data_IF_498595761072
#
_entry.id   IF_498595761072
#
_cell.length_a   1.000
_cell.length_b   1.000
_cell.length_c   1.000
_cell.angle_alpha   90.00
_cell.angle_beta   90.00
_cell.angle_gamma   90.00
#
_symmetry.space_group_name_H-M   'P 1'
#
loop_
_entity.id
_entity.type
_entity.pdbx_description
1 polymer ?
2 polymer ?
3 polymer ?
4 non-polymer ?
5 non-polymer ?
6 non-polymer ?
7 water ?
#
# COMPACT_ATOMS: atom_id res chain seq x y z
N UNK A 7 2.06 -9.12 16.08
CA UNK A 7 2.61 -10.42 16.62
C UNK A 7 2.22 -11.60 15.72
N UNK A 8 0.97 -11.61 15.30
CA UNK A 8 0.49 -12.58 14.34
C UNK A 8 0.40 -11.85 12.97
N UNK A 9 1.19 -10.78 12.84
CA UNK A 9 1.20 -9.99 11.61
C UNK A 9 1.72 -10.76 10.40
N UNK A 10 1.26 -10.38 9.22
CA UNK A 10 1.80 -10.93 7.98
C UNK A 10 1.39 -12.35 7.68
N UNK A 11 0.54 -12.93 8.53
CA UNK A 11 0.03 -14.29 8.34
C UNK A 11 -1.44 -14.22 7.99
N UNK A 12 -1.77 -14.69 6.79
CA UNK A 12 -3.12 -14.56 6.26
C UNK A 12 -3.99 -15.73 6.66
N UNK A 13 -5.16 -15.44 7.25
CA UNK A 13 -6.10 -16.49 7.66
C UNK A 13 -6.48 -17.46 6.54
N UNK A 14 -6.57 -16.98 5.30
CA UNK A 14 -7.03 -17.87 4.22
C UNK A 14 -5.89 -18.51 3.44
N UNK A 15 -4.66 -18.19 3.88
CA UNK A 15 -3.49 -18.73 3.27
C UNK A 15 -2.55 -19.34 4.29
N UNK A 16 -1.64 -18.54 4.83
CA UNK A 16 -0.65 -19.06 5.76
C UNK A 16 -1.26 -19.79 6.96
N UNK A 17 -2.35 -19.28 7.54
CA UNK A 17 -2.90 -19.95 8.74
C UNK A 17 -3.47 -21.34 8.46
N UNK A 18 -3.93 -21.57 7.23
CA UNK A 18 -4.45 -22.89 6.84
C UNK A 18 -3.57 -23.53 5.77
N UNK A 19 -2.33 -23.03 5.71
CA UNK A 19 -1.30 -23.45 4.78
C UNK A 19 -1.72 -23.62 3.32
N UNK A 20 -2.48 -22.65 2.81
CA UNK A 20 -2.74 -22.60 1.40
C UNK A 20 -1.84 -21.52 0.78
N UNK A 21 -1.56 -21.64 -0.52
CA UNK A 21 -0.73 -20.65 -1.21
C UNK A 21 -1.52 -19.96 -2.28
N UNK A 22 -1.34 -18.63 -2.40
CA UNK A 22 -1.99 -17.85 -3.47
C UNK A 22 -1.34 -18.19 -4.80
N UNK A 23 -2.00 -17.77 -5.86
CA UNK A 23 -1.59 -18.12 -7.22
C UNK A 23 -0.21 -17.63 -7.63
N UNK A 24 0.27 -16.52 -7.07
CA UNK A 24 1.55 -16.01 -7.54
C UNK A 24 2.63 -15.83 -6.49
N UNK A 25 2.39 -16.23 -5.24
CA UNK A 25 3.44 -16.04 -4.24
C UNK A 25 4.75 -16.80 -4.58
N UNK A 26 4.65 -17.90 -5.31
CA UNK A 26 5.82 -18.67 -5.73
C UNK A 26 6.79 -17.83 -6.56
N UNK A 27 6.24 -16.94 -7.40
CA UNK A 27 7.01 -16.02 -8.22
C UNK A 27 7.88 -15.11 -7.34
N UNK A 28 7.32 -14.65 -6.23
CA UNK A 28 8.11 -13.81 -5.33
C UNK A 28 9.28 -14.60 -4.73
N UNK A 29 8.97 -15.79 -4.20
CA UNK A 29 9.96 -16.64 -3.56
C UNK A 29 11.03 -17.05 -4.55
N UNK A 30 10.63 -17.31 -5.79
CA UNK A 30 11.58 -17.69 -6.83
C UNK A 30 12.54 -16.58 -7.14
N UNK A 31 12.11 -15.32 -6.97
CA UNK A 31 12.98 -14.16 -7.20
C UNK A 31 14.00 -13.94 -6.07
N UNK A 32 13.80 -14.56 -4.89
CA UNK A 32 14.74 -14.34 -3.79
C UNK A 32 15.87 -15.35 -3.89
N UNK A 33 16.75 -15.11 -4.86
CA UNK A 33 17.83 -16.04 -5.21
C UNK A 33 18.97 -16.23 -4.17
N UNK A 34 19.32 -15.17 -3.44
CA UNK A 34 20.44 -15.24 -2.46
C UNK A 34 20.08 -14.90 -1.00
N UNK B 1 -3.92 -0.32 -10.49
CA UNK B 1 -2.93 -1.29 -11.01
C UNK B 1 -3.07 -1.52 -12.52
N UNK B 2 -1.96 -1.28 -13.23
CA UNK B 2 -1.90 -1.51 -14.64
C UNK B 2 -1.22 -2.85 -14.95
N UNK B 3 -1.95 -3.69 -15.69
CA UNK B 3 -1.49 -5.03 -16.09
C UNK B 3 -1.38 -6.01 -14.96
N UNK B 4 -2.23 -5.88 -13.95
CA UNK B 4 -2.24 -6.79 -12.83
C UNK B 4 -3.36 -7.77 -13.07
N UNK B 5 -3.80 -8.47 -12.03
CA UNK B 5 -4.90 -9.38 -12.19
C UNK B 5 -5.81 -9.27 -10.98
N UNK B 6 -6.94 -9.97 -11.01
CA UNK B 6 -7.86 -9.98 -9.87
C UNK B 6 -7.22 -10.61 -8.65
N UNK B 7 -7.18 -9.86 -7.56
CA UNK B 7 -6.70 -10.38 -6.28
C UNK B 7 -7.58 -11.55 -5.85
N UNK B 8 -7.03 -12.54 -5.16
CA UNK B 8 -7.89 -13.61 -4.64
C UNK B 8 -8.53 -13.16 -3.34
N UNK B 9 -9.62 -13.81 -2.96
CA UNK B 9 -10.28 -13.53 -1.72
C UNK B 9 -9.28 -13.69 -0.58
N UNK B 10 -9.19 -12.70 0.30
CA UNK B 10 -8.31 -12.77 1.48
C UNK B 10 -6.83 -12.74 1.21
N UNK B 11 -6.47 -12.41 -0.02
CA UNK B 11 -5.07 -12.41 -0.47
C UNK B 11 -4.26 -11.27 0.09
N UNK B 12 -4.95 -10.26 0.58
CA UNK B 12 -4.34 -9.03 1.01
C UNK B 12 -5.23 -8.41 2.10
N UNK B 13 -5.34 -9.09 3.25
CA UNK B 13 -6.27 -8.68 4.29
C UNK B 13 -5.85 -7.44 5.07
N UNK B 14 -4.76 -6.81 4.68
CA UNK B 14 -4.33 -5.56 5.29
C UNK B 14 -4.63 -4.41 4.36
N UNK B 15 -5.23 -4.73 3.21
CA UNK B 15 -5.51 -3.68 2.22
C UNK B 15 -6.63 -2.86 2.79
N UNK B 16 -6.40 -1.55 2.82
CA UNK B 16 -7.36 -0.61 3.34
C UNK B 16 -7.74 0.36 2.25
N UNK B 17 -9.02 0.67 2.15
CA UNK B 17 -9.48 1.69 1.23
C UNK B 17 -9.66 3.04 1.95
N UNK B 18 -9.09 4.09 1.39
CA UNK B 18 -9.23 5.44 1.98
C UNK B 18 -10.34 6.09 1.20
N UNK B 19 -11.43 6.34 1.90
CA UNK B 19 -12.65 6.73 1.24
C UNK B 19 -13.20 8.08 1.72
N UNK B 20 -13.53 8.96 0.77
CA UNK B 20 -14.04 10.29 1.10
C UNK B 20 -15.54 10.22 1.40
N UNK B 21 -15.96 10.93 2.45
CA UNK B 21 -17.38 10.97 2.85
C UNK B 21 -18.31 11.54 1.80
N UNK B 22 -17.94 12.69 1.21
CA UNK B 22 -18.73 13.32 0.11
C UNK B 22 -17.94 14.35 -0.68
N UNK B 23 -17.97 14.23 -2.02
CA UNK B 23 -18.69 13.15 -2.71
C UNK B 23 -18.07 11.81 -2.36
N UNK B 24 -18.87 10.76 -2.37
CA UNK B 24 -18.37 9.42 -2.05
C UNK B 24 -17.44 9.00 -3.17
N UNK B 25 -16.18 8.79 -2.81
CA UNK B 25 -15.16 8.41 -3.78
C UNK B 25 -13.94 7.79 -3.11
N UNK B 26 -13.27 6.93 -3.85
CA UNK B 26 -12.06 6.32 -3.39
C UNK B 26 -11.01 7.40 -3.44
N UNK B 27 -10.20 7.49 -2.38
CA UNK B 27 -9.09 8.41 -2.41
C UNK B 27 -7.74 7.73 -2.67
N UNK B 28 -7.47 6.67 -1.93
CA UNK B 28 -6.18 6.04 -1.96
C UNK B 28 -6.25 4.70 -1.28
N UNK B 29 -5.16 3.94 -1.41
CA UNK B 29 -4.96 2.72 -0.66
C UNK B 29 -4.32 3.14 0.65
N UNK B 30 -4.21 2.17 1.53
CA UNK B 30 -3.63 2.35 2.82
C UNK B 30 -3.43 0.88 3.25
N UNK B 31 -2.87 0.65 4.43
CA UNK B 31 -2.65 -0.71 4.88
C UNK B 31 -2.82 -0.78 6.39
N UNK B 32 -3.20 -1.94 6.89
CA UNK B 32 -3.51 -2.08 8.29
C UNK B 32 -2.30 -2.68 9.02
N UNK B 33 -1.78 -1.97 10.02
CA UNK B 33 -0.59 -2.45 10.75
C UNK B 33 -0.81 -2.93 12.21
N UNK B 34 -1.99 -2.62 12.76
CA UNK B 34 -2.40 -3.06 14.10
C UNK B 34 -3.90 -2.91 14.08
N UNK B 35 -4.55 -3.15 15.23
CA UNK B 35 -5.98 -3.03 15.31
C UNK B 35 -6.44 -1.57 15.40
N UNK B 36 -5.54 -0.66 15.76
CA UNK B 36 -5.85 0.80 15.81
C UNK B 36 -5.19 1.66 14.71
N UNK B 37 -4.18 1.14 14.02
CA UNK B 37 -3.40 1.97 13.07
C UNK B 37 -3.35 1.54 11.63
N UNK B 38 -3.48 2.55 10.77
CA UNK B 38 -3.47 2.40 9.31
C UNK B 38 -2.39 3.33 8.73
N UNK B 39 -1.60 2.76 7.83
CA UNK B 39 -0.50 3.46 7.15
C UNK B 39 -0.93 3.83 5.71
N UNK B 40 -0.44 4.98 5.21
CA UNK B 40 -0.78 5.46 3.88
C UNK B 40 0.25 6.51 3.43
N UNK B 41 0.20 6.91 2.16
CA UNK B 41 1.13 7.92 1.68
C UNK B 41 0.64 9.26 2.20
N UNK B 42 1.57 10.09 2.69
CA UNK B 42 1.22 11.45 3.14
C UNK B 42 0.47 12.23 2.05
N UNK B 43 0.85 12.09 0.78
CA UNK B 43 0.20 12.93 -0.23
C UNK B 43 -1.30 12.61 -0.47
N UNK B 44 -1.75 11.49 0.08
CA UNK B 44 -3.16 11.14 0.00
C UNK B 44 -4.00 12.08 0.88
N UNK B 45 -3.37 12.63 1.92
CA UNK B 45 -4.05 13.51 2.88
C UNK B 45 -3.75 15.00 2.67
N UNK B 46 -2.48 15.29 2.40
CA UNK B 46 -2.03 16.64 2.29
C UNK B 46 -1.24 16.84 1.01
N UNK B 47 -1.74 17.71 0.14
CA UNK B 47 -1.02 18.09 -1.05
C UNK B 47 -1.51 19.46 -1.52
N UNK B 48 -0.94 20.52 -0.91
CA UNK B 48 -1.32 21.92 -1.16
C UNK B 48 -1.33 22.35 -2.62
N UNK B 49 -0.39 21.91 -3.46
CA UNK B 49 -0.50 22.39 -4.82
C UNK B 49 -1.84 22.04 -5.52
N UNK B 50 -2.58 21.09 -4.97
CA UNK B 50 -3.90 20.73 -5.51
C UNK B 50 -5.01 21.01 -4.53
N UNK B 51 -4.72 21.83 -3.53
CA UNK B 51 -5.66 22.18 -2.45
C UNK B 51 -6.18 20.96 -1.74
N UNK B 52 -5.30 20.01 -1.53
CA UNK B 52 -5.68 18.80 -0.79
C UNK B 52 -5.19 18.92 0.64
N UNK B 53 -6.12 19.08 1.59
CA UNK B 53 -5.76 19.13 3.00
C UNK B 53 -6.87 18.53 3.83
N UNK B 54 -6.98 17.19 3.78
CA UNK B 54 -8.05 16.48 4.47
C UNK B 54 -7.98 16.48 6.02
N UNK B 55 -9.13 16.67 6.66
CA UNK B 55 -9.23 16.56 8.11
C UNK B 55 -9.81 15.15 8.48
N UNK B 56 -9.49 14.64 9.67
CA UNK B 56 -10.05 13.37 10.13
C UNK B 56 -11.47 13.13 9.64
N UNK B 57 -12.33 14.11 9.88
CA UNK B 57 -13.74 14.03 9.57
C UNK B 57 -14.16 13.95 8.11
N UNK B 58 -13.29 14.38 7.20
CA UNK B 58 -13.62 14.30 5.78
C UNK B 58 -13.57 12.88 5.29
N UNK B 59 -12.99 12.01 6.11
CA UNK B 59 -12.63 10.68 5.70
C UNK B 59 -13.16 9.51 6.49
N UNK B 60 -13.13 8.34 5.83
CA UNK B 60 -13.37 7.03 6.44
C UNK B 60 -12.35 6.03 5.88
N UNK B 61 -12.13 4.94 6.60
CA UNK B 61 -11.32 3.86 6.06
C UNK B 61 -12.18 2.61 5.95
N UNK B 62 -12.09 1.94 4.81
CA UNK B 62 -12.83 0.70 4.61
C UNK B 62 -11.85 -0.44 4.54
N UNK B 63 -11.95 -1.36 5.50
CA UNK B 63 -11.05 -2.50 5.62
C UNK B 63 -11.75 -3.83 5.35
N UNK B 64 -11.04 -4.76 4.70
CA UNK B 64 -11.56 -6.10 4.40
C UNK B 64 -12.25 -6.16 3.06
N UNK B 65 -11.97 -5.21 2.20
CA UNK B 65 -12.68 -5.13 0.94
C UNK B 65 -12.09 -5.96 -0.19
N UNK B 66 -12.92 -6.21 -1.19
CA UNK B 66 -12.53 -6.91 -2.39
C UNK B 66 -13.11 -6.14 -3.55
N UNK B 67 -14.43 -5.98 -3.53
CA UNK B 67 -15.11 -5.21 -4.55
C UNK B 67 -14.78 -3.75 -4.32
N UNK B 68 -14.56 -3.01 -5.40
CA UNK B 68 -14.29 -1.58 -5.30
C UNK B 68 -15.51 -0.79 -4.82
N UNK B 69 -16.65 -0.96 -5.50
CA UNK B 69 -17.82 -0.12 -5.25
C UNK B 69 -18.91 -0.64 -4.32
N UNK B 70 -19.04 -1.95 -4.20
CA UNK B 70 -20.06 -2.56 -3.36
C UNK B 70 -19.89 -2.30 -1.85
N UNK B 71 -21.00 -2.14 -1.14
CA UNK B 71 -20.91 -2.17 0.29
C UNK B 71 -20.92 -3.68 0.59
N UNK B 72 -19.80 -4.20 1.08
CA UNK B 72 -19.66 -5.65 1.29
C UNK B 72 -20.05 -6.03 2.71
N UNK B 73 -21.38 -6.11 2.87
CA UNK B 73 -22.05 -6.38 4.13
C UNK B 73 -21.50 -7.65 4.78
N UNK B 74 -21.30 -7.57 6.09
CA UNK B 74 -20.77 -8.65 6.92
C UNK B 74 -19.29 -9.00 6.61
N UNK B 75 -18.74 -8.40 5.55
CA UNK B 75 -17.34 -8.64 5.20
C UNK B 75 -16.39 -7.48 5.60
N UNK B 76 -16.65 -6.28 5.06
CA UNK B 76 -15.84 -5.10 5.36
C UNK B 76 -16.23 -4.41 6.68
N UNK B 77 -15.27 -3.69 7.24
CA UNK B 77 -15.51 -2.84 8.39
C UNK B 77 -15.10 -1.45 7.94
N UNK B 78 -15.91 -0.48 8.33
CA UNK B 78 -15.71 0.91 8.00
C UNK B 78 -15.40 1.61 9.30
N UNK B 79 -14.30 2.36 9.37
CA UNK B 79 -13.91 3.04 10.59
C UNK B 79 -13.75 4.54 10.39
N UNK B 80 -13.99 5.28 11.48
CA UNK B 80 -13.84 6.73 11.47
C UNK B 80 -12.43 6.93 11.99
N UNK B 81 -11.85 8.08 11.67
CA UNK B 81 -10.49 8.39 12.06
C UNK B 81 -10.44 9.23 13.32
N UNK B 82 -9.62 8.81 14.28
CA UNK B 82 -9.47 9.60 15.50
C UNK B 82 -8.52 10.77 15.27
N UNK B 83 -7.33 10.48 14.70
CA UNK B 83 -6.31 11.48 14.44
C UNK B 83 -5.39 11.10 13.27
N UNK B 84 -4.98 12.11 12.51
CA UNK B 84 -4.07 11.96 11.39
C UNK B 84 -2.70 12.50 11.81
N UNK B 85 -1.65 11.81 11.38
CA UNK B 85 -0.27 12.21 11.64
C UNK B 85 0.47 12.18 10.34
N UNK B 86 1.05 13.31 9.98
CA UNK B 86 1.83 13.39 8.76
C UNK B 86 3.26 13.57 9.16
N UNK B 87 4.15 12.83 8.49
CA UNK B 87 5.58 12.97 8.73
C UNK B 87 5.94 14.45 8.73
N UNK B 88 6.59 14.93 9.81
CA UNK B 88 6.91 16.37 9.91
C UNK B 88 7.79 16.89 8.76
N UNK B 89 8.62 16.02 8.17
CA UNK B 89 9.51 16.44 7.08
C UNK B 89 9.11 15.87 5.69
N UNK B 90 7.83 15.58 5.51
CA UNK B 90 7.32 15.15 4.21
C UNK B 90 7.49 16.30 3.23
N UNK B 91 8.18 16.05 2.13
CA UNK B 91 8.52 17.13 1.16
C UNK B 91 7.57 17.18 -0.03
N UNK B 92 6.41 17.80 0.19
CA UNK B 92 5.41 17.93 -0.86
C UNK B 92 5.79 19.04 -1.82
N UNK B 93 6.65 19.95 -1.37
CA UNK B 93 7.10 21.06 -2.22
C UNK B 93 7.92 20.61 -3.39
N UNK B 94 8.70 19.55 -3.19
CA UNK B 94 9.59 19.13 -4.25
C UNK B 94 9.26 17.77 -4.86
N UNK B 95 9.62 16.69 -4.13
CA UNK B 95 9.64 15.34 -4.68
C UNK B 95 8.92 14.27 -3.88
N UNK B 96 8.09 14.68 -2.93
CA UNK B 96 7.33 13.75 -2.08
C UNK B 96 8.27 12.88 -1.23
N UNK B 97 9.45 13.39 -0.94
CA UNK B 97 10.38 12.74 -0.01
C UNK B 97 9.61 12.57 1.32
N UNK B 98 9.78 11.39 1.91
CA UNK B 98 9.10 10.93 3.14
C UNK B 98 7.58 10.96 2.97
N UNK B 99 7.10 10.27 1.92
CA UNK B 99 5.66 10.26 1.62
C UNK B 99 4.98 9.20 2.50
N UNK B 100 4.71 9.58 3.74
CA UNK B 100 4.15 8.65 4.71
C UNK B 100 3.22 9.36 5.71
N UNK B 101 2.20 8.63 6.15
CA UNK B 101 1.24 9.14 7.13
C UNK B 101 0.61 7.99 7.88
N UNK B 102 0.39 8.22 9.17
CA UNK B 102 -0.34 7.28 10.03
C UNK B 102 -1.74 7.79 10.37
N UNK B 103 -2.70 6.87 10.50
CA UNK B 103 -4.07 7.19 10.87
C UNK B 103 -4.51 6.31 12.04
N UNK B 104 -4.88 6.94 13.15
CA UNK B 104 -5.37 6.23 14.31
C UNK B 104 -6.88 6.12 14.18
N UNK B 105 -7.41 4.91 14.33
CA UNK B 105 -8.85 4.72 14.14
C UNK B 105 -9.57 4.98 15.43
N UNK B 106 -10.81 5.46 15.34
CA UNK B 106 -11.57 5.76 16.58
C UNK B 106 -11.70 4.57 17.53
N UNK B 107 -11.97 3.38 16.97
CA UNK B 107 -12.12 2.14 17.74
C UNK B 107 -11.25 1.08 17.08
N UNK B 108 -10.93 0.02 17.82
CA UNK B 108 -10.19 -1.09 17.21
C UNK B 108 -11.07 -1.86 16.22
N UNK B 109 -10.51 -2.24 15.06
CA UNK B 109 -11.26 -3.06 14.12
C UNK B 109 -11.06 -4.51 14.54
N UNK B 110 -12.10 -5.33 14.39
CA UNK B 110 -12.02 -6.76 14.74
C UNK B 110 -11.41 -7.55 13.57
N UNK B 111 -10.44 -8.42 13.84
CA UNK B 111 -9.89 -9.26 12.76
C UNK B 111 -10.84 -10.36 12.30
N UNK B 112 -10.54 -10.93 11.12
CA UNK B 112 -11.36 -11.96 10.50
C UNK B 112 -10.56 -12.55 9.35
N UNK B 113 -11.21 -13.38 8.56
CA UNK B 113 -10.59 -13.98 7.40
C UNK B 113 -10.17 -12.90 6.39
N UNK B 114 -10.83 -11.74 6.45
CA UNK B 114 -10.61 -10.68 5.43
C UNK B 114 -9.86 -9.46 5.94
N UNK B 115 -9.58 -9.44 7.24
CA UNK B 115 -8.97 -8.29 7.91
C UNK B 115 -7.86 -8.77 8.85
N UNK B 116 -6.62 -8.49 8.49
CA UNK B 116 -5.49 -8.98 9.26
C UNK B 116 -4.31 -8.06 8.97
N UNK B 117 -3.57 -7.63 10.01
CA UNK B 117 -2.48 -6.68 9.82
C UNK B 117 -1.22 -7.26 9.17
N UNK B 118 -0.44 -6.39 8.55
CA UNK B 118 0.80 -6.77 7.91
C UNK B 118 1.93 -6.42 8.87
N UNK B 119 3.08 -7.10 8.73
CA UNK B 119 4.24 -6.80 9.55
C UNK B 119 5.03 -5.64 8.98
N UNK B 120 5.71 -4.90 9.86
CA UNK B 120 6.64 -3.88 9.41
C UNK B 120 8.00 -4.47 9.57
N UNK B 121 8.91 -4.17 8.64
CA UNK B 121 10.22 -4.78 8.74
C UNK B 121 11.09 -4.20 9.86
N UNK B 122 12.03 -5.02 10.33
CA UNK B 122 13.08 -4.51 11.18
C UNK B 122 14.31 -4.39 10.28
N UNK B 123 15.37 -3.78 10.81
CA UNK B 123 16.67 -3.59 10.12
C UNK B 123 17.16 -4.82 9.32
N UNK B 124 17.00 -6.01 9.91
CA UNK B 124 17.46 -7.26 9.30
C UNK B 124 16.61 -7.66 8.11
N UNK B 125 15.30 -7.57 8.24
CA UNK B 125 14.42 -7.88 7.14
C UNK B 125 14.64 -6.90 5.98
N UNK B 126 14.82 -5.62 6.29
CA UNK B 126 15.10 -4.66 5.23
C UNK B 126 16.33 -5.10 4.44
N UNK B 127 17.43 -5.27 5.14
CA UNK B 127 18.71 -5.57 4.49
C UNK B 127 18.61 -6.82 3.63
N UNK B 128 17.97 -7.82 4.20
CA UNK B 128 17.86 -9.10 3.58
C UNK B 128 16.95 -9.18 2.34
N UNK B 129 15.87 -8.39 2.31
CA UNK B 129 14.85 -8.43 1.25
C UNK B 129 14.84 -7.30 0.22
N UNK B 130 15.33 -6.11 0.59
CA UNK B 130 15.41 -4.97 -0.33
C UNK B 130 16.66 -4.97 -1.19
N UNK B 131 16.60 -5.77 -2.26
CA UNK B 131 17.68 -5.95 -3.19
C UNK B 131 17.12 -6.02 -4.58
N UNK B 132 17.85 -5.43 -5.52
CA UNK B 132 17.48 -5.41 -6.94
C UNK B 132 17.20 -6.83 -7.40
N UNK B 133 16.09 -7.04 -8.09
CA UNK B 133 15.75 -8.37 -8.60
C UNK B 133 14.64 -9.02 -7.78
N UNK B 134 14.69 -8.80 -6.47
CA UNK B 134 13.68 -9.32 -5.57
C UNK B 134 12.34 -8.72 -5.90
N UNK B 135 11.30 -9.54 -5.87
CA UNK B 135 10.00 -9.05 -6.23
C UNK B 135 9.16 -8.76 -5.03
N UNK B 136 8.32 -7.74 -5.15
CA UNK B 136 7.37 -7.43 -4.12
C UNK B 136 6.02 -7.40 -4.79
N UNK B 137 4.97 -7.20 -3.99
CA UNK B 137 3.63 -7.19 -4.50
C UNK B 137 2.89 -5.90 -4.17
N UNK B 138 2.20 -5.38 -5.18
CA UNK B 138 1.43 -4.16 -5.03
C UNK B 138 -0.04 -4.46 -5.29
N UNK B 139 -0.91 -3.85 -4.49
CA UNK B 139 -2.33 -4.04 -4.67
C UNK B 139 -3.10 -2.73 -4.59
N UNK B 140 -4.25 -2.66 -5.26
CA UNK B 140 -5.08 -1.47 -5.20
C UNK B 140 -6.23 -1.45 -6.18
N UNK B 141 -7.08 -0.42 -6.04
CA UNK B 141 -8.27 -0.27 -6.88
C UNK B 141 -8.14 0.93 -7.78
N UNK B 142 -6.90 1.34 -8.04
CA UNK B 142 -6.65 2.51 -8.87
C UNK B 142 -6.88 2.16 -10.32
N UNK B 143 -6.68 3.16 -11.16
CA UNK B 143 -6.82 3.00 -12.60
C UNK B 143 -6.13 1.73 -13.14
N UNK B 144 -6.78 1.14 -14.14
CA UNK B 144 -6.22 0.02 -14.89
C UNK B 144 -5.37 0.53 -16.08
N UNK B 145 -5.54 1.80 -16.44
CA UNK B 145 -4.78 2.41 -17.57
C UNK B 145 -4.36 3.83 -17.21
N UNK B 146 -3.34 4.36 -17.87
CA UNK B 146 -2.93 5.75 -17.65
C UNK B 146 -3.92 6.71 -18.34
N UNK B 155 -10.90 1.62 -17.43
CA UNK B 155 -11.19 2.64 -16.43
C UNK B 155 -10.77 2.19 -15.04
N UNK B 156 -11.78 1.99 -14.19
CA UNK B 156 -11.55 1.53 -12.82
C UNK B 156 -11.91 0.04 -12.67
N UNK B 157 -11.24 -0.68 -11.74
CA UNK B 157 -11.51 -2.11 -11.60
C UNK B 157 -12.75 -2.44 -10.76
N UNK B 158 -13.36 -3.57 -11.06
CA UNK B 158 -14.47 -4.03 -10.28
C UNK B 158 -13.90 -4.59 -8.98
N UNK B 159 -12.72 -5.23 -9.06
CA UNK B 159 -12.12 -5.84 -7.89
C UNK B 159 -10.66 -5.48 -7.61
N UNK B 160 -10.24 -5.70 -6.37
CA UNK B 160 -8.88 -5.40 -5.97
C UNK B 160 -7.95 -6.06 -6.97
N UNK B 161 -6.96 -5.30 -7.42
CA UNK B 161 -5.97 -5.79 -8.36
C UNK B 161 -4.63 -6.08 -7.68
N UNK B 162 -3.89 -7.02 -8.26
CA UNK B 162 -2.59 -7.37 -7.72
C UNK B 162 -1.56 -7.38 -8.84
N UNK B 163 -0.33 -6.99 -8.55
CA UNK B 163 0.76 -7.16 -9.50
C UNK B 163 2.04 -7.39 -8.72
N UNK B 164 2.92 -8.25 -9.22
CA UNK B 164 4.23 -8.49 -8.61
C UNK B 164 5.28 -7.87 -9.48
N UNK B 165 6.19 -7.14 -8.87
CA UNK B 165 7.21 -6.43 -9.63
C UNK B 165 8.56 -6.53 -8.99
N UNK B 166 9.61 -6.54 -9.82
CA UNK B 166 10.93 -6.59 -9.18
C UNK B 166 11.47 -5.21 -8.80
N UNK B 167 12.18 -5.18 -7.67
CA UNK B 167 12.88 -4.00 -7.21
C UNK B 167 14.00 -3.72 -8.21
N UNK B 168 14.21 -2.43 -8.50
CA UNK B 168 15.16 -2.01 -9.52
C UNK B 168 16.41 -1.42 -8.87
N UNK B 169 17.54 -1.53 -9.54
CA UNK B 169 18.79 -0.96 -9.02
C UNK B 169 18.73 0.55 -8.88
N UNK B 170 19.29 1.07 -7.80
CA UNK B 170 19.23 2.52 -7.54
C UNK B 170 19.66 3.42 -8.72
N UNK B 171 20.80 3.10 -9.40
CA UNK B 171 21.21 3.93 -10.53
C UNK B 171 20.24 3.92 -11.71
N UNK B 172 19.62 2.78 -12.00
CA UNK B 172 18.63 2.70 -13.08
C UNK B 172 17.40 3.54 -12.71
N UNK B 173 17.02 3.51 -11.43
CA UNK B 173 15.91 4.34 -10.95
C UNK B 173 16.25 5.81 -11.23
N UNK B 174 17.44 6.23 -10.79
CA UNK B 174 17.87 7.62 -10.92
C UNK B 174 17.91 8.02 -12.39
N UNK B 175 18.36 7.10 -13.23
CA UNK B 175 18.51 7.40 -14.65
C UNK B 175 17.22 7.43 -15.44
N UNK B 176 16.10 7.16 -14.78
CA UNK B 176 14.84 7.09 -15.53
C UNK B 176 14.02 8.35 -15.38
N UNK B 177 14.52 9.33 -14.64
CA UNK B 177 13.69 10.47 -14.30
C UNK B 177 14.53 11.68 -14.04
N UNK B 178 13.93 12.87 -14.14
CA UNK B 178 14.64 14.12 -13.83
C UNK B 178 14.46 14.41 -12.36
N UNK B 179 13.50 13.73 -11.73
CA UNK B 179 13.21 13.95 -10.31
C UNK B 179 14.33 13.47 -9.39
N UNK B 180 14.65 14.29 -8.39
CA UNK B 180 15.66 13.95 -7.39
C UNK B 180 15.17 12.82 -6.46
N UNK B 181 15.83 11.69 -6.58
CA UNK B 181 15.55 10.49 -5.81
C UNK B 181 16.30 10.50 -4.47
N UNK B 182 15.60 10.23 -3.37
CA UNK B 182 16.23 10.16 -2.06
C UNK B 182 16.35 8.72 -1.55
N UNK B 183 17.09 8.57 -0.46
CA UNK B 183 17.28 7.31 0.23
C UNK B 183 15.99 6.77 0.87
N UNK B 184 14.94 7.61 0.94
CA UNK B 184 13.64 7.19 1.49
C UNK B 184 12.67 6.71 0.41
N UNK B 185 13.22 6.41 -0.77
CA UNK B 185 12.47 5.92 -1.91
C UNK B 185 13.20 4.74 -2.54
N UNK B 186 12.45 3.89 -3.22
CA UNK B 186 13.04 2.84 -4.03
C UNK B 186 12.06 2.71 -5.19
N UNK B 187 12.51 2.15 -6.31
CA UNK B 187 11.60 1.98 -7.43
C UNK B 187 11.46 0.51 -7.83
N UNK B 188 10.36 0.18 -8.48
CA UNK B 188 10.15 -1.19 -8.90
C UNK B 188 9.49 -1.18 -10.24
N UNK B 189 9.70 -2.26 -11.00
CA UNK B 189 9.11 -2.41 -12.31
C UNK B 189 10.01 -3.19 -13.23
N UNK B 190 9.42 -3.66 -14.33
CA UNK B 190 10.20 -4.32 -15.32
C UNK B 190 10.78 -3.30 -16.28
N UNK B 191 11.93 -3.66 -16.84
CA UNK B 191 12.61 -2.88 -17.85
C UNK B 191 11.91 -3.15 -19.17
N UNK B 192 12.16 -2.28 -20.18
CA UNK B 192 11.51 -2.49 -21.49
C UNK B 192 11.86 -3.84 -22.07
N UNK B 193 10.86 -4.47 -22.68
CA UNK B 193 11.05 -5.76 -23.35
C UNK B 193 11.56 -6.92 -22.47
N UNK B 194 11.53 -6.84 -21.14
CA UNK B 194 11.90 -8.01 -20.33
C UNK B 194 10.88 -9.09 -20.71
N UNK B 195 9.79 -8.64 -21.34
CA UNK B 195 8.70 -9.52 -21.78
C UNK B 195 7.53 -9.46 -20.82
N UNK B 196 7.72 -8.76 -19.69
CA UNK B 196 6.68 -8.58 -18.69
C UNK B 196 6.63 -7.10 -18.36
N UNK B 197 5.47 -6.66 -17.87
CA UNK B 197 5.26 -5.26 -17.49
C UNK B 197 4.31 -5.18 -16.25
N UNK B 198 3.87 -3.98 -15.91
CA UNK B 198 2.99 -3.81 -14.76
C UNK B 198 3.42 -2.64 -13.92
N UNK B 199 2.46 -2.03 -13.23
CA UNK B 199 2.76 -0.83 -12.45
C UNK B 199 1.53 -0.48 -11.62
N UNK B 200 1.75 0.41 -10.65
CA UNK B 200 0.67 1.00 -9.90
C UNK B 200 0.16 2.16 -10.80
N UNK B 201 -0.89 2.83 -10.36
CA UNK B 201 -1.44 3.95 -11.08
C UNK B 201 -2.27 4.84 -10.15
N UNK B 202 -2.81 5.95 -10.69
CA UNK B 202 -3.64 6.87 -9.91
C UNK B 202 -4.70 6.09 -9.11
N UNK B 203 -4.83 6.34 -7.80
CA UNK B 203 -5.80 5.62 -6.99
C UNK B 203 -5.16 4.51 -6.16
N UNK B 204 -4.02 3.98 -6.62
CA UNK B 204 -3.26 2.99 -5.89
C UNK B 204 -2.41 3.59 -4.77
N UNK B 205 -2.16 4.89 -4.83
CA UNK B 205 -1.34 5.57 -3.82
C UNK B 205 -1.68 5.26 -2.40
N UNK B 206 -0.65 5.18 -1.56
CA UNK B 206 -0.85 4.91 -0.15
C UNK B 206 -0.97 3.44 0.12
N UNK B 207 -1.20 2.68 -0.94
CA UNK B 207 -1.29 1.23 -0.84
C UNK B 207 0.06 0.63 -0.53
N UNK B 208 0.07 -0.67 -0.15
CA UNK B 208 1.31 -1.32 0.25
C UNK B 208 2.11 -2.05 -0.82
N UNK B 209 3.45 -2.01 -0.72
CA UNK B 209 4.37 -2.85 -1.50
C UNK B 209 4.84 -3.89 -0.47
N UNK B 210 4.50 -5.16 -0.69
CA UNK B 210 4.77 -6.16 0.32
C UNK B 210 5.65 -7.25 -0.24
N UNK B 211 6.36 -7.91 0.66
CA UNK B 211 7.21 -9.02 0.29
C UNK B 211 7.01 -10.10 1.34
N UNK B 212 7.04 -11.36 0.91
CA UNK B 212 6.89 -12.50 1.83
C UNK B 212 8.24 -13.02 2.25
N UNK B 213 8.55 -13.00 3.54
CA UNK B 213 9.83 -13.46 4.00
C UNK B 213 10.01 -14.96 3.75
N UNK B 214 11.11 -15.35 3.12
CA UNK B 214 11.29 -16.78 2.98
C UNK B 214 11.92 -17.37 4.27
N UNK B 215 12.21 -16.54 5.27
CA UNK B 215 12.76 -17.03 6.53
C UNK B 215 11.65 -17.39 7.50
N UNK B 216 10.56 -16.63 7.51
CA UNK B 216 9.46 -16.94 8.43
C UNK B 216 8.05 -16.97 7.85
N UNK B 217 7.95 -16.91 6.53
CA UNK B 217 6.67 -16.92 5.82
C UNK B 217 5.71 -15.77 6.11
N UNK B 218 6.20 -14.71 6.74
CA UNK B 218 5.34 -13.57 7.03
C UNK B 218 5.42 -12.50 5.95
N UNK B 219 4.31 -11.83 5.71
CA UNK B 219 4.33 -10.70 4.77
C UNK B 219 4.80 -9.44 5.50
N UNK B 220 5.67 -8.67 4.86
CA UNK B 220 6.22 -7.44 5.43
C UNK B 220 5.95 -6.30 4.46
N UNK B 221 5.50 -5.16 5.00
CA UNK B 221 5.29 -4.03 4.11
C UNK B 221 6.61 -3.29 3.94
N UNK B 222 7.19 -3.38 2.75
CA UNK B 222 8.48 -2.75 2.50
C UNK B 222 8.31 -1.34 1.94
N UNK B 223 7.21 -1.14 1.20
CA UNK B 223 6.98 0.16 0.59
C UNK B 223 5.55 0.66 0.65
N UNK B 224 5.38 1.94 0.40
CA UNK B 224 4.06 2.52 0.26
C UNK B 224 4.10 3.05 -1.16
N UNK B 225 3.03 2.80 -1.93
CA UNK B 225 2.91 3.33 -3.27
C UNK B 225 2.97 4.86 -3.18
N UNK B 226 3.90 5.47 -3.91
CA UNK B 226 4.11 6.90 -3.78
C UNK B 226 3.88 7.74 -5.03
N UNK B 227 4.67 7.53 -6.08
CA UNK B 227 4.50 8.30 -7.32
C UNK B 227 5.10 7.63 -8.54
N UNK B 228 4.80 8.22 -9.67
CA UNK B 228 5.33 7.74 -10.94
C UNK B 228 4.97 8.72 -12.04
N UNK B 229 5.83 8.78 -13.04
CA UNK B 229 5.58 9.69 -14.17
C UNK B 229 4.81 8.87 -15.21
N UNK B 230 3.52 8.73 -14.95
CA UNK B 230 2.69 7.91 -15.78
C UNK B 230 2.55 6.53 -15.17
N UNK B 231 1.91 5.64 -15.91
CA UNK B 231 1.61 4.32 -15.41
C UNK B 231 2.03 3.31 -16.42
N UNK B 232 2.82 2.35 -15.96
CA UNK B 232 3.33 1.28 -16.83
C UNK B 232 3.98 1.81 -18.11
N UNK B 233 4.71 2.93 -18.01
CA UNK B 233 5.43 3.41 -19.19
C UNK B 233 6.77 2.71 -19.31
N UNK B 234 7.15 2.40 -20.55
CA UNK B 234 8.43 1.78 -20.86
C UNK B 234 9.58 2.71 -20.45
N UNK B 235 10.53 2.18 -19.68
CA UNK B 235 11.67 2.96 -19.24
C UNK B 235 11.36 3.80 -18.01
N UNK B 236 10.14 3.69 -17.51
CA UNK B 236 9.72 4.38 -16.29
C UNK B 236 9.41 3.35 -15.17
N UNK B 237 9.43 3.81 -13.93
CA UNK B 237 9.18 2.90 -12.81
C UNK B 237 8.34 3.55 -11.71
N UNK B 238 7.68 2.72 -10.93
CA UNK B 238 6.93 3.22 -9.80
C UNK B 238 7.91 3.46 -8.68
N UNK B 239 7.64 4.50 -7.88
CA UNK B 239 8.42 4.84 -6.72
C UNK B 239 7.57 4.60 -5.47
N UNK B 240 8.25 4.10 -4.44
CA UNK B 240 7.63 3.70 -3.20
C UNK B 240 8.38 4.29 -2.04
N UNK B 241 7.65 4.65 -1.00
CA UNK B 241 8.26 5.16 0.21
C UNK B 241 8.96 3.97 0.89
N UNK B 242 10.21 4.17 1.27
CA UNK B 242 11.01 3.13 1.90
C UNK B 242 10.56 3.08 3.35
N UNK B 243 9.67 2.14 3.67
CA UNK B 243 9.09 2.03 5.01
C UNK B 243 10.13 1.87 6.13
N UNK B 244 11.13 0.98 5.98
CA UNK B 244 12.05 0.80 7.09
C UNK B 244 12.88 2.06 7.44
N UNK B 245 13.24 2.85 6.44
CA UNK B 245 14.01 4.06 6.65
C UNK B 245 13.23 5.07 7.48
N UNK B 246 11.91 4.91 7.56
CA UNK B 246 11.09 5.86 8.31
C UNK B 246 10.48 5.20 9.55
N UNK B 247 11.04 4.06 9.93
CA UNK B 247 10.50 3.36 11.08
C UNK B 247 10.64 4.09 12.43
N UNK B 248 11.68 4.89 12.65
CA UNK B 248 11.82 5.56 13.95
C UNK B 248 10.65 6.54 14.15
N UNK B 249 10.19 7.14 13.05
CA UNK B 249 9.06 8.05 13.09
C UNK B 249 7.76 7.27 13.37
N UNK B 250 7.60 6.13 12.69
CA UNK B 250 6.43 5.29 12.91
C UNK B 250 6.37 4.87 14.38
N UNK B 251 7.47 4.34 14.90
CA UNK B 251 7.48 3.85 16.26
C UNK B 251 7.23 5.00 17.22
N UNK B 252 7.79 6.15 16.89
CA UNK B 252 7.64 7.34 17.71
C UNK B 252 6.19 7.71 17.91
N UNK B 253 5.45 7.84 16.81
CA UNK B 253 4.06 8.27 16.85
C UNK B 253 3.19 7.26 17.59
N UNK B 254 3.42 5.98 17.31
CA UNK B 254 2.68 4.92 17.94
C UNK B 254 2.94 4.85 19.46
N UNK B 255 4.19 4.98 19.86
CA UNK B 255 4.53 4.93 21.28
C UNK B 255 4.06 6.16 22.04
N UNK B 256 3.86 7.27 21.34
CA UNK B 256 3.47 8.51 21.96
C UNK B 256 1.96 8.63 22.16
N UNK B 257 1.19 8.35 21.10
CA UNK B 257 -0.27 8.54 21.12
C UNK B 257 -1.14 7.27 21.17
N UNK B 258 -0.51 6.10 21.28
CA UNK B 258 -1.22 4.82 21.33
C UNK B 258 -1.01 4.14 22.67
N UNK C 1 -22.05 5.06 -9.25
CA UNK C 1 -20.80 4.25 -9.14
C UNK C 1 -20.76 3.55 -7.77
N UNK C 2 -20.60 4.34 -6.70
CA UNK C 2 -20.52 3.79 -5.34
C UNK C 2 -21.84 3.46 -4.65
N UNK C 3 -21.88 2.29 -4.04
CA UNK C 3 -23.05 1.83 -3.30
C UNK C 3 -23.12 2.53 -1.94
N UNK C 4 -24.31 3.04 -1.64
CA UNK C 4 -24.64 3.72 -0.39
C UNK C 4 -24.13 2.92 0.82
N UNK C 5 -23.43 3.55 1.74
CA UNK C 5 -23.01 2.82 2.93
C UNK C 5 -23.97 3.20 4.07
N UNK C 6 -24.16 2.33 5.10
CA UNK C 6 -25.07 2.70 6.21
C UNK C 6 -24.78 4.10 6.76
N UNK C 7 -25.84 4.85 7.14
CA UNK C 7 -25.69 6.24 7.58
C UNK C 7 -25.00 6.39 8.95
N UNK C 8 -24.95 5.31 9.72
CA UNK C 8 -24.31 5.33 11.03
C UNK C 8 -22.81 5.68 10.86
N UNK C 9 -22.23 5.33 9.71
CA UNK C 9 -20.83 5.60 9.40
C UNK C 9 -20.60 7.08 9.09
N UNK C 10 -21.67 7.76 8.70
CA UNK C 10 -21.66 9.20 8.43
C UNK C 10 -22.29 9.92 9.65
X LIG D 1 18.01 11.33 -13.46
X LIG E 1 7.61 0.53 -16.75
X LIG F 1 4.29 3.66 -7.51
X LIG F 1 3.37 4.49 -8.70
X LIG F 1 3.46 4.27 -10.08
X LIG F 1 2.55 5.09 -10.76
X LIG F 1 1.80 5.92 -9.91
X LIG F 1 0.77 6.92 -10.32
X LIG F 1 -0.09 8.76 -12.15
X LIG F 1 -1.46 8.34 -12.18
X LIG F 1 0.58 9.20 -13.34
X LIG F 1 0.00 9.90 -10.98
X LIG F 1 1.08 10.85 -11.03
X LIG F 1 0.58 12.29 -11.16
X LIG F 1 1.46 13.11 -10.21
X LIG F 1 2.00 10.83 -9.83
X LIG F 1 2.36 9.82 -9.23
X LIG F 1 2.33 12.13 -9.58
X LIG F 1 3.47 12.52 -8.75
X LIG F 1 4.68 12.83 -9.65
X LIG F 1 3.16 13.68 -7.81
X LIG F 1 3.83 14.72 -7.92
X LIG F 1 2.13 13.50 -6.88
X LIG F 1 1.73 14.61 -6.01
X LIG F 1 0.21 14.71 -5.81
X LIG F 1 -0.39 13.45 -5.55
X LIG F 1 -0.13 12.50 -6.58
X LIG F 1 1.38 12.25 -6.64
X LIG F 1 2.20 5.66 -8.29
X LIG F 1 0.90 7.46 -11.55
#
# INVERSE_FOLDING_TARGET
TFGSGEADCGLRPLFEKKSLEDKTERELLESYIDGR
IVEGSDAEIGMSPWQVMLFRKSPQELLCGASLISDRWVLTAAHCLLYPPWDKNFTENDLLVRIGKHSRTRYERNIEKISMLEKIYIHPRYNWRENLDRDIALMKLKKPVAFSDYIHPVCLPDRETAASLLQAGYKGRVTGWGNLKETWTANVGKGQPSVLQVVNLPIVERPVCKDSTRIRITDNMFCAGYKPDEGKRGDACEGDSGGPFVMKSPFNNRWYQMGIVSWGEGCDRDGKYGFYTHVFRLKKWIQKVIDQFGE
DFEEIPEEYL
CA CA
NA NA
895 CL1 C1 C2 C3 C4 C9 S1 O2 O1 N1 C12 C13 C14 C15 O3 N2 C16 C17 C18 O4 N3 C19 C20 O5 C22 C23 S6 C6
#
